data_IF_045874766124
#
_entry.id   IF_045874766124
#
_cell.length_a   1.000
_cell.length_b   1.000
_cell.length_c   1.000
_cell.angle_alpha   90.00
_cell.angle_beta   90.00
_cell.angle_gamma   90.00
#
_symmetry.space_group_name_H-M   'P 1'
#
loop_
_entity.id
_entity.type
_entity.pdbx_description
1 polymer ?
#
# COMPACT_ATOMS: atom_id res chain seq x y z
N UNK A 1 51.57 -15.10 -45.63
CA UNK A 1 52.70 -14.98 -45.20
C UNK A 1 52.27 -14.92 -43.39
N UNK A 2 52.30 -15.86 -42.84
CA UNK A 2 51.83 -16.28 -41.54
C UNK A 2 53.24 -16.03 -40.50
N UNK A 3 53.61 -14.63 -40.13
CA UNK A 3 54.38 -14.61 -38.87
C UNK A 3 53.69 -15.20 -37.72
N UNK A 4 54.01 -16.13 -36.68
CA UNK A 4 53.71 -17.09 -35.76
C UNK A 4 55.44 -16.50 -35.18
N UNK A 5 54.94 -15.66 -33.87
CA UNK A 5 55.45 -14.85 -33.16
C UNK A 5 55.99 -16.30 -31.79
N UNK A 6 56.81 -16.99 -32.03
CA UNK A 6 57.41 -17.89 -31.36
C UNK A 6 58.29 -16.85 -30.08
N UNK A 7 58.12 -16.93 -28.66
CA UNK A 7 58.68 -16.69 -28.07
C UNK A 7 60.04 -18.19 -27.63
N UNK A 8 61.31 -17.89 -27.82
CA UNK A 8 62.37 -18.74 -27.57
C UNK A 8 62.97 -18.32 -26.11
N UNK A 9 62.93 -19.26 -25.13
CA UNK A 9 63.98 -19.00 -24.33
C UNK A 9 64.59 -20.44 -24.22
N UNK A 10 66.11 -19.70 -24.23
CA UNK A 10 67.24 -20.83 -24.70
C UNK A 10 68.02 -20.56 -23.36
N UNK A 11 67.91 -22.07 -22.93
CA UNK A 11 68.74 -22.74 -21.75
C UNK A 11 70.25 -22.60 -21.83
N UNK A 12 71.26 -21.91 -20.76
CA UNK A 12 72.38 -21.88 -20.44
C UNK A 12 72.51 -21.83 -18.98
N UNK A 13 73.02 -22.77 -18.07
CA UNK A 13 72.18 -22.51 -16.48
C UNK A 13 73.29 -21.25 -15.66
N UNK A 14 72.85 -20.90 -14.45
CA UNK A 14 73.53 -20.19 -13.21
C UNK A 14 72.28 -20.75 -12.17
N UNK A 15 71.78 -21.96 -11.91
CA UNK A 15 70.83 -21.78 -10.58
C UNK A 15 71.52 -21.33 -9.23
N UNK A 16 71.48 -20.27 -8.86
CA UNK A 16 71.67 -20.23 -7.47
C UNK A 16 70.27 -19.94 -6.70
N UNK A 17 70.34 -21.14 -5.85
CA UNK A 17 69.45 -20.89 -4.67
C UNK A 17 69.22 -19.71 -3.89
N UNK A 18 68.51 -18.68 -4.11
CA UNK A 18 68.07 -17.17 -3.81
C UNK A 18 66.76 -17.77 -3.46
N UNK A 19 65.57 -18.24 -2.58
CA UNK A 19 64.02 -18.16 -2.46
C UNK A 19 63.51 -17.67 -3.23
N UNK A 20 62.71 -18.05 -3.53
CA UNK A 20 61.33 -17.97 -4.71
C UNK A 20 61.04 -16.49 -4.27
N UNK A 21 61.53 -15.94 -5.09
CA UNK A 21 61.17 -13.88 -5.02
C UNK A 21 59.48 -14.46 -4.97
N UNK A 22 58.57 -14.14 -4.07
CA UNK A 22 57.28 -13.77 -4.47
C UNK A 22 57.33 -12.46 -5.26
N UNK A 23 56.43 -12.93 -6.16
CA UNK A 23 56.17 -11.19 -7.38
C UNK A 23 55.47 -10.63 -6.02
N UNK A 24 56.03 -9.38 -4.92
CA UNK A 24 55.85 -8.49 -4.24
C UNK A 24 55.32 -7.46 -5.05
N UNK A 25 55.94 -7.42 -6.31
CA UNK A 25 55.25 -6.55 -7.23
C UNK A 25 54.96 -7.10 -8.22
N UNK A 26 53.61 -7.31 -8.96
CA UNK A 26 53.33 -7.65 -10.16
C UNK A 26 53.31 -6.14 -11.13
N UNK A 27 53.86 -6.28 -11.95
CA UNK A 27 54.20 -5.10 -12.96
C UNK A 27 53.19 -5.36 -14.55
N UNK A 28 52.57 -4.88 -14.65
CA UNK A 28 51.48 -4.99 -15.89
C UNK A 28 51.82 -4.07 -16.84
N UNK A 29 52.09 -3.64 -18.42
CA UNK A 29 52.24 -2.63 -18.68
C UNK A 29 51.78 -3.22 -20.68
N UNK A 30 50.91 -2.18 -21.06
CA UNK A 30 50.49 -2.66 -22.31
C UNK A 30 50.61 -1.41 -23.39
N UNK A 31 51.46 -2.11 -24.35
CA UNK A 31 52.28 -1.34 -25.46
C UNK A 31 52.09 -0.23 -25.61
N UNK A 32 53.50 0.67 -25.93
CA UNK A 32 54.12 1.53 -26.18
C UNK A 32 54.16 2.10 -27.88
N UNK A 33 53.43 3.43 -27.87
CA UNK A 33 53.63 4.05 -28.80
C UNK A 33 52.98 4.96 -29.94
N UNK A 34 51.39 4.92 -29.10
CA UNK A 34 50.37 5.05 -30.14
C UNK A 34 49.67 6.54 -29.40
N UNK A 35 50.34 6.84 -28.44
CA UNK A 35 49.46 8.36 -27.66
C UNK A 35 48.30 7.90 -26.50
N UNK A 36 47.78 6.59 -26.56
CA UNK A 36 46.62 5.87 -25.59
C UNK A 36 47.24 5.57 -24.27
N UNK A 37 46.80 6.01 -23.26
CA UNK A 37 47.74 5.33 -21.78
C UNK A 37 46.66 4.25 -21.47
N UNK A 38 46.07 3.10 -22.36
CA UNK A 38 45.25 2.37 -21.97
C UNK A 38 45.41 1.16 -22.03
N UNK A 39 45.06 -0.05 -21.39
CA UNK A 39 45.47 -1.49 -21.41
C UNK A 39 43.65 -1.67 -22.25
N UNK A 40 44.13 -2.25 -23.18
CA UNK A 40 42.86 -2.85 -23.81
C UNK A 40 43.00 -4.65 -24.19
N UNK A 41 41.23 -5.11 -24.27
CA UNK A 41 41.47 -6.43 -24.82
C UNK A 41 40.07 -6.13 -26.18
N UNK A 42 40.51 -6.69 -27.31
CA UNK A 42 40.27 -6.20 -28.43
C UNK A 42 39.71 -7.53 -28.87
N UNK A 43 38.54 -7.83 -29.70
CA UNK A 43 37.67 -8.78 -30.55
C UNK A 43 38.64 -8.78 -31.84
N UNK A 44 38.33 -9.71 -32.84
CA UNK A 44 39.02 -9.43 -33.78
C UNK A 44 38.60 -8.50 -35.09
N UNK A 45 37.78 -8.19 -34.49
CA UNK A 45 37.56 -6.58 -35.70
C UNK A 45 38.61 -5.03 -34.65
N UNK A 46 39.05 -5.44 -33.84
CA UNK A 46 39.98 -4.67 -33.38
C UNK A 46 38.55 -3.40 -32.24
N UNK A 47 37.59 -4.05 -32.03
CA UNK A 47 36.64 -3.70 -31.12
C UNK A 47 37.16 -3.60 -29.54
N UNK A 48 36.99 -2.77 -28.59
CA UNK A 48 37.14 -2.89 -27.42
C UNK A 48 36.48 -3.77 -26.70
N UNK A 49 36.54 -5.35 -25.82
CA UNK A 49 35.85 -5.94 -25.36
C UNK A 49 36.28 -5.53 -23.60
N UNK A 50 37.68 -5.57 -23.37
CA UNK A 50 37.83 -4.92 -21.68
C UNK A 50 38.97 -4.19 -22.09
N UNK A 51 38.85 -2.48 -21.42
CA UNK A 51 39.57 -1.53 -21.30
C UNK A 51 39.87 -0.86 -20.00
N UNK A 52 41.03 -0.62 -19.18
CA UNK A 52 41.77 -0.04 -18.35
C UNK A 52 42.00 1.74 -19.32
N UNK A 53 41.95 2.48 -18.36
CA UNK A 53 42.49 3.67 -19.16
C UNK A 53 43.01 4.26 -17.84
N UNK A 54 44.16 5.41 -18.69
CA UNK A 54 44.89 5.92 -17.90
C UNK A 54 44.46 6.89 -16.34
N UNK A 55 43.07 7.49 -16.53
CA UNK A 55 42.23 7.73 -15.38
C UNK A 55 41.93 6.93 -14.57
N UNK A 56 42.12 5.74 -14.95
CA UNK A 56 41.60 4.31 -14.06
C UNK A 56 40.26 3.97 -14.02
N UNK A 57 39.48 4.65 -15.38
CA UNK A 57 38.47 3.80 -15.49
C UNK A 57 38.42 2.29 -15.83
N UNK A 58 37.46 1.35 -15.94
CA UNK A 58 37.56 0.11 -16.36
C UNK A 58 35.94 -0.02 -17.57
N UNK A 59 36.42 -0.51 -18.75
CA UNK A 59 35.19 -0.64 -19.38
C UNK A 59 34.96 -2.31 -19.99
N UNK A 60 33.50 -2.83 -19.63
CA UNK A 60 33.41 -4.14 -20.37
C UNK A 60 32.63 -4.19 -21.57
N UNK A 61 32.79 -4.21 -22.62
CA UNK A 61 32.22 -4.08 -23.92
C UNK A 61 31.81 -2.38 -24.40
N UNK A 62 31.99 -1.56 -23.56
CA UNK A 62 31.74 -0.28 -23.96
C UNK A 62 32.76 0.06 -25.24
N UNK A 63 31.80 0.43 -26.19
CA UNK A 63 32.44 0.49 -27.47
C UNK A 63 32.90 1.81 -27.44
N UNK A 64 33.20 2.84 -26.71
CA UNK A 64 34.20 3.80 -26.56
C UNK A 64 34.53 4.20 -24.92
N UNK A 65 35.05 5.28 -24.72
CA UNK A 65 35.56 5.32 -23.19
C UNK A 65 34.64 5.45 -22.40
N UNK A 66 34.61 4.51 -21.36
CA UNK A 66 34.00 4.62 -20.21
C UNK A 66 33.02 5.96 -19.40
N UNK A 67 31.66 6.36 -18.80
CA UNK A 67 31.70 7.07 -18.09
C UNK A 67 31.94 6.96 -16.44
N UNK A 68 31.59 6.34 -16.28
CA UNK A 68 31.80 6.03 -15.24
C UNK A 68 33.26 5.06 -14.62
N UNK A 69 33.96 4.59 -13.46
CA UNK A 69 35.55 4.26 -12.65
C UNK A 69 34.96 2.87 -12.89
N UNK A 70 33.63 1.64 -13.60
CA UNK A 70 33.16 0.52 -13.89
C UNK A 70 32.22 1.04 -14.30
N UNK A 71 32.17 0.64 -15.80
CA UNK A 71 30.99 0.47 -16.92
C UNK A 71 31.07 -1.00 -17.98
N UNK A 72 29.73 -1.25 -17.41
CA UNK A 72 29.58 -2.95 -18.38
C UNK A 72 28.48 -2.55 -19.41
N UNK A 73 28.86 -2.47 -20.37
CA UNK A 73 27.92 -2.22 -21.66
C UNK A 73 27.10 -3.95 -22.16
N UNK A 74 26.17 -4.14 -21.09
CA UNK A 74 25.41 -5.71 -20.61
C UNK A 74 25.32 -5.82 -19.56
N UNK A 75 24.72 -7.17 -19.22
CA UNK A 75 24.34 -7.71 -17.73
C UNK A 75 25.84 -8.41 -17.28
N UNK A 76 25.59 -7.42 -15.70
CA UNK A 76 26.59 -7.97 -15.16
C UNK A 76 25.67 -9.03 -14.07
N UNK A 77 26.52 -10.22 -13.96
CA UNK A 77 25.94 -11.58 -13.14
C UNK A 77 26.86 -11.62 -12.37
N UNK A 78 26.09 -12.21 -11.07
CA UNK A 78 26.77 -12.71 -9.75
C UNK A 78 26.43 -13.89 -9.72
N UNK A 79 27.84 -14.89 -9.54
CA UNK A 79 27.35 -15.94 -9.22
C UNK A 79 27.64 -16.50 -8.19
N UNK A 80 27.35 -17.25 -7.14
CA UNK A 80 28.28 -17.74 -6.01
C UNK A 80 27.89 -19.54 -6.15
N UNK A 81 28.57 -20.24 -4.96
CA UNK A 81 28.14 -21.81 -5.14
C UNK A 81 27.05 -21.36 -4.04
N UNK A 82 25.81 -22.78 -4.13
CA UNK A 82 25.23 -23.07 -2.96
C UNK A 82 25.30 -22.58 -1.72
N UNK A 83 24.26 -22.24 -1.11
CA UNK A 83 24.07 -21.74 0.17
C UNK A 83 25.33 -20.67 0.77
N UNK A 84 25.44 -19.84 -0.17
CA UNK A 84 26.09 -18.44 0.25
C UNK A 84 25.09 -17.15 -0.34
N UNK A 85 25.38 -16.01 0.76
CA UNK A 85 24.81 -14.74 0.20
C UNK A 85 25.69 -14.21 -0.64
N UNK A 86 24.56 -13.17 -1.28
CA UNK A 86 25.51 -12.68 -2.70
C UNK A 86 25.04 -11.23 -3.16
N UNK A 87 25.81 -10.01 -3.15
CA UNK A 87 24.88 -9.12 -3.79
C UNK A 87 25.54 -7.95 -3.59
N UNK A 88 25.66 -6.45 -4.26
CA UNK A 88 25.99 -5.27 -4.51
C UNK A 88 25.77 -4.80 -2.45
N UNK A 89 27.02 -4.25 -2.30
CA UNK A 89 27.42 -3.66 -0.97
C UNK A 89 28.14 -2.06 -1.15
N UNK A 90 27.34 -1.15 -0.59
CA UNK A 90 27.50 -0.56 -0.58
C UNK A 90 28.23 0.57 0.76
N UNK A 91 29.51 0.53 0.29
CA UNK A 91 30.56 1.19 1.50
C UNK A 91 31.48 2.23 1.56
N UNK A 92 31.40 2.64 2.83
CA UNK A 92 32.07 3.79 3.23
C UNK A 92 33.62 3.43 4.57
N UNK A 93 34.66 3.82 4.19
CA UNK A 93 35.99 3.91 5.38
C UNK A 93 35.85 2.28 5.48
N UNK A 94 35.61 1.29 4.13
CA UNK A 94 35.42 -0.08 4.58
C UNK A 94 34.78 -0.75 5.17
N UNK A 95 34.09 0.06 5.93
CA UNK A 95 32.79 -0.50 6.34
C UNK A 95 31.58 -0.57 5.10
N UNK A 96 30.41 -1.68 5.26
CA UNK A 96 29.31 -1.96 4.67
C UNK A 96 28.43 -1.01 5.11
N UNK A 97 27.71 -0.41 4.39
CA UNK A 97 26.54 0.67 5.04
C UNK A 97 25.44 -0.14 4.55
N UNK A 98 25.10 -0.86 3.30
CA UNK A 98 23.79 -1.02 2.86
C UNK A 98 24.09 -2.34 1.53
N UNK A 99 22.90 -3.46 1.60
CA UNK A 99 23.53 -3.88 0.36
C UNK A 99 21.99 -4.21 -0.07
N UNK A 100 22.39 -4.54 -1.66
CA UNK A 100 21.42 -4.72 -2.56
C UNK A 100 21.84 -6.63 -2.70
N UNK A 101 21.12 -7.90 -1.58
CA UNK A 101 21.62 -8.76 -1.59
C UNK A 101 20.31 -10.20 -1.62
N UNK A 102 21.22 -11.29 -1.89
CA UNK A 102 19.96 -12.72 -1.42
C UNK A 102 20.72 -13.08 -0.42
N UNK A 103 20.04 -13.95 0.27
CA UNK A 103 20.66 -15.08 1.42
C UNK A 103 20.05 -16.49 1.22
N UNK A 104 20.27 -17.45 1.42
CA UNK A 104 19.75 -18.29 1.32
C UNK A 104 19.40 -19.20 3.18
N UNK A 105 19.43 -18.07 3.97
CA UNK A 105 19.48 -18.31 5.77
C UNK A 105 18.00 -17.53 5.86
N UNK A 106 17.44 -16.76 4.62
CA UNK A 106 16.51 -15.20 5.12
C UNK A 106 15.84 -15.74 3.63
N UNK A 107 14.83 -16.75 4.58
CA UNK A 107 13.98 -17.09 3.11
C UNK A 107 13.66 -17.15 1.61
N UNK A 108 14.71 -18.61 1.61
CA UNK A 108 14.76 -18.90 -0.10
C UNK A 108 15.18 -17.97 -0.83
N UNK A 109 15.97 -17.13 -1.01
CA UNK A 109 16.89 -16.48 -2.21
C UNK A 109 15.91 -14.92 -2.43
N UNK A 110 15.30 -14.77 -1.60
CA UNK A 110 14.56 -13.47 -1.77
C UNK A 110 15.71 -12.30 -2.06
N UNK A 111 14.95 -11.17 -2.67
CA UNK A 111 16.10 -9.67 -2.65
C UNK A 111 15.48 -9.34 -1.11
N UNK A 112 16.66 -8.74 -1.08
CA UNK A 112 16.77 -7.59 0.30
C UNK A 112 17.60 -6.59 0.39
N UNK A 113 16.74 -5.01 0.39
CA UNK A 113 17.62 -3.86 1.15
C UNK A 113 18.06 -4.43 2.29
N UNK A 114 19.08 -4.05 2.60
CA UNK A 114 19.50 -4.45 4.25
C UNK A 114 20.15 -3.30 4.43
N UNK A 115 20.12 -2.85 5.58
CA UNK A 115 21.47 -1.85 6.40
C UNK A 115 22.44 -2.77 7.07
N UNK A 116 23.66 -2.82 6.91
CA UNK A 116 24.82 -3.78 6.97
C UNK A 116 25.11 -3.24 8.31
N UNK A 117 25.91 -4.08 9.34
CA UNK A 117 26.56 -3.78 10.21
C UNK A 117 27.73 -2.93 10.31
N UNK A 118 27.81 -1.62 10.63
CA UNK A 118 29.37 -0.77 10.72
C UNK A 118 30.00 -0.83 12.15
N UNK A 119 30.52 -1.80 12.30
CA UNK A 119 31.17 -2.08 13.71
C UNK A 119 32.13 -0.59 14.06
N UNK A 120 31.90 0.15 13.20
CA UNK A 120 32.66 1.67 13.56
C UNK A 120 31.57 2.39 14.60
N UNK A 121 30.64 1.93 14.18
CA UNK A 121 29.73 3.17 14.56
C UNK A 121 28.17 2.15 15.71
N UNK A 122 28.65 0.93 15.94
CA UNK A 122 27.42 0.16 16.60
C UNK A 122 26.22 -0.26 16.17
N UNK A 123 26.06 -0.25 14.88
CA UNK A 123 24.69 -0.66 14.15
C UNK A 123 24.77 -2.11 14.02
N UNK A 124 23.36 -3.13 14.22
CA UNK A 124 23.56 -4.22 13.68
C UNK A 124 23.16 -4.24 12.70
N UNK A 125 22.59 -5.43 11.67
CA UNK A 125 21.97 -5.66 10.52
C UNK A 125 20.43 -5.22 10.44
N UNK A 126 19.85 -4.57 9.53
CA UNK A 126 18.69 -4.85 9.64
C UNK A 126 17.88 -4.74 7.69
N UNK A 127 16.91 -5.73 7.99
CA UNK A 127 16.43 -6.29 6.69
C UNK A 127 15.29 -4.97 6.87
N UNK A 128 15.32 -3.81 5.78
CA UNK A 128 14.58 -3.21 5.58
C UNK A 128 13.50 -3.28 5.04
N UNK A 129 13.56 -3.99 3.53
CA UNK A 129 13.05 -4.51 2.64
C UNK A 129 13.14 -5.71 2.10
N UNK A 130 12.35 -6.31 1.69
CA UNK A 130 12.26 -7.98 1.28
C UNK A 130 11.17 -7.43 -0.20
N UNK A 131 11.74 -8.09 -1.06
CA UNK A 131 10.98 -9.10 -2.34
C UNK A 131 11.14 -10.27 -2.40
N UNK A 132 9.92 -10.69 -1.73
CA UNK A 132 9.67 -11.88 -1.83
C UNK A 132 9.50 -12.80 -3.28
N UNK A 133 10.71 -13.83 -3.54
CA UNK A 133 10.80 -13.97 -5.07
C UNK A 133 9.45 -15.16 -5.22
N UNK A 134 8.99 -16.07 -4.01
CA UNK A 134 8.12 -17.09 -4.59
C UNK A 134 6.65 -16.54 -4.23
N UNK A 135 6.18 -14.77 -4.01
CA UNK A 135 4.66 -14.77 -4.04
C UNK A 135 5.05 -13.43 -4.49
N UNK A 136 5.93 -12.42 -5.60
CA UNK A 136 6.25 -10.90 -5.92
C UNK A 136 5.89 -9.72 -4.33
N UNK A 137 5.42 -10.37 -3.36
CA UNK A 137 5.24 -9.57 -2.39
C UNK A 137 6.73 -8.71 -1.83
N UNK A 138 5.98 -7.49 -1.46
CA UNK A 138 7.15 -6.89 -0.59
C UNK A 138 6.66 -6.64 0.76
N UNK A 139 7.82 -6.67 1.13
CA UNK A 139 7.62 -6.77 2.84
C UNK A 139 8.82 -5.90 3.34
N UNK A 140 8.04 -4.36 4.07
CA UNK A 140 8.82 -3.18 4.94
C UNK A 140 8.71 -3.73 6.19
N UNK A 141 10.02 -3.91 7.02
CA UNK A 141 10.07 -4.42 8.46
C UNK A 141 8.92 -5.92 8.42
N UNK A 142 9.15 -6.53 7.53
CA UNK A 142 8.63 -8.50 7.98
C UNK A 142 9.59 -8.62 6.98
N UNK A 143 9.41 -10.20 7.20
CA UNK A 143 9.93 -11.32 6.11
C UNK A 143 9.24 -12.12 5.53
N UNK A 144 8.09 -11.87 5.91
CA UNK A 144 7.08 -12.73 5.67
C UNK A 144 5.99 -11.87 5.70
N UNK A 145 6.03 -11.32 4.15
CA UNK A 145 4.77 -10.16 4.09
C UNK A 145 3.32 -11.18 3.92
N UNK A 146 2.38 -10.49 4.12
CA UNK A 146 0.94 -11.11 3.89
C UNK A 146 0.08 -10.63 3.24
N UNK A 147 0.55 -9.52 2.33
CA UNK A 147 -0.41 -8.61 2.05
C UNK A 147 0.94 -8.31 0.58
N UNK A 148 0.23 -8.16 -0.98
CA UNK A 148 1.33 -7.43 -2.08
C UNK A 148 2.20 -6.52 -1.49
N UNK A 149 1.70 -5.39 -0.40
CA UNK A 149 2.48 -5.00 0.37
C UNK A 149 2.28 -4.80 1.82
N UNK A 150 3.19 -5.67 2.47
CA UNK A 150 3.32 -5.74 3.87
C UNK A 150 4.19 -4.95 4.69
N UNK A 151 3.50 -3.65 5.43
CA UNK A 151 4.37 -2.77 6.28
C UNK A 151 4.61 -2.96 7.72
N UNK A 152 4.97 -3.91 8.28
CA UNK A 152 5.24 -4.03 9.80
C UNK A 152 5.19 -2.97 10.61
N UNK A 153 4.52 -2.26 10.64
CA UNK A 153 4.69 -0.64 11.71
C UNK A 153 3.52 0.25 10.85
N UNK A 154 4.14 1.62 11.26
CA UNK A 154 3.36 2.40 10.85
C UNK A 154 3.01 3.29 9.49
N UNK A 155 1.97 3.12 8.56
CA UNK A 155 2.31 3.85 7.30
C UNK A 155 2.60 5.57 7.55
N UNK A 156 2.98 6.32 7.11
CA UNK A 156 2.81 8.03 6.89
C UNK A 156 2.39 7.73 5.77
N UNK A 157 1.22 8.70 5.19
CA UNK A 157 0.68 8.86 3.93
C UNK A 157 0.54 10.50 3.64
N UNK A 158 1.19 11.44 3.42
CA UNK A 158 0.98 12.67 3.30
C UNK A 158 -0.74 12.93 2.32
N UNK A 159 -0.80 12.28 1.44
CA UNK A 159 -1.64 12.41 0.05
C UNK A 159 -2.96 11.29 0.73
N UNK A 160 -3.37 10.57 -0.04
CA UNK A 160 -4.62 9.74 -0.34
C UNK A 160 -4.18 8.24 -0.49
N UNK A 161 -4.91 7.37 0.37
CA UNK A 161 -4.85 5.80 0.00
C UNK A 161 -6.27 5.57 -1.14
N UNK A 162 -6.14 5.39 -1.88
CA UNK A 162 -7.14 5.11 -2.89
C UNK A 162 -7.51 3.46 -2.72
N UNK A 163 -8.37 3.30 -2.75
CA UNK A 163 -9.15 1.97 -2.81
C UNK A 163 -9.93 1.72 -4.17
N UNK A 164 -9.66 0.46 -4.92
CA UNK A 164 -10.31 -0.02 -5.90
C UNK A 164 -11.56 -0.83 -6.31
N UNK A 165 -12.30 -0.95 -4.74
CA UNK A 165 -13.44 -1.49 -4.32
C UNK A 165 -13.83 -0.25 -3.04
N UNK A 166 -15.42 0.21 -3.20
CA UNK A 166 -16.01 0.95 -2.65
C UNK A 166 -15.69 0.29 -0.99
N UNK A 167 -15.73 0.48 0.04
CA UNK A 167 -16.06 -0.29 1.58
C UNK A 167 -17.74 -0.26 1.47
N UNK A 168 -17.55 -0.96 2.62
CA UNK A 168 -19.16 -0.84 3.09
C UNK A 168 -19.17 -0.31 4.33
N UNK A 169 -19.41 1.01 4.85
CA UNK A 169 -19.56 1.51 6.19
C UNK A 169 -21.49 1.62 6.36
N UNK A 170 -21.64 1.37 7.72
CA UNK A 170 -22.80 1.63 8.35
C UNK A 170 -23.15 3.27 9.07
N UNK A 171 -24.49 3.25 9.45
CA UNK A 171 -24.92 4.53 10.18
C UNK A 171 -25.96 3.83 10.99
N UNK A 172 -25.56 3.13 12.65
CA UNK A 172 -26.75 2.80 12.92
C UNK A 172 -27.16 4.15 14.25
N UNK A 173 -29.13 4.22 14.09
CA UNK A 173 -29.67 5.07 14.73
C UNK A 173 -30.82 4.36 15.59
N UNK A 174 -30.13 4.45 16.93
CA UNK A 174 -31.01 3.31 17.90
C UNK A 174 -32.59 4.31 18.09
N UNK A 175 -33.84 4.24 18.61
CA UNK A 175 -34.80 4.59 19.05
C UNK A 175 -34.74 5.54 20.02
N UNK A 176 -34.07 5.19 20.88
CA UNK A 176 -33.55 6.35 21.87
C UNK A 176 -32.63 7.33 21.33
N UNK A 177 -32.15 7.44 20.56
CA UNK A 177 -32.06 8.86 19.76
C UNK A 177 -32.89 9.98 18.93
N UNK A 178 -34.13 9.62 18.59
CA UNK A 178 -35.01 10.15 18.42
C UNK A 178 -35.88 11.37 19.56
N UNK A 179 -35.95 12.61 19.35
CA UNK A 179 -36.93 13.36 20.07
C UNK A 179 -38.30 14.23 19.03
N UNK A 180 -39.36 14.20 19.88
CA UNK A 180 -40.30 14.62 18.88
C UNK A 180 -39.95 15.57 18.51
N UNK A 181 -40.79 16.30 17.49
CA UNK A 181 -40.73 17.69 16.34
C UNK A 181 -41.03 18.49 17.26
N UNK A 182 -41.92 18.33 18.64
CA UNK A 182 -42.78 19.76 19.26
C UNK A 182 -42.24 19.15 20.89
N UNK A 183 -41.44 20.08 21.70
CA UNK A 183 -41.43 19.83 23.16
C UNK A 183 -42.89 19.47 24.43
N UNK A 184 -44.06 19.79 23.42
CA UNK A 184 -45.57 19.75 24.15
C UNK A 184 -46.02 18.27 23.36
N UNK A 185 -45.19 17.49 22.78
CA UNK A 185 -45.46 16.27 22.47
C UNK A 185 -45.80 14.92 23.05
N UNK A 186 -46.60 14.24 23.74
CA UNK A 186 -46.32 13.53 24.63
C UNK A 186 -45.88 11.96 24.04
N UNK A 187 -44.63 11.39 24.51
CA UNK A 187 -44.44 9.93 23.95
C UNK A 187 -43.73 9.40 24.59
N UNK A 188 -43.47 7.81 24.55
CA UNK A 188 -42.66 7.17 25.17
C UNK A 188 -41.13 6.70 24.23
N UNK A 189 -40.30 6.79 25.21
CA UNK A 189 -38.84 5.80 24.36
C UNK A 189 -38.26 5.22 25.33
N UNK A 190 -38.12 4.14 24.62
CA UNK A 190 -37.72 3.11 26.42
C UNK A 190 -36.16 2.87 25.24
N UNK A 191 -35.32 3.38 24.32
CA UNK A 191 -34.58 3.12 24.00
C UNK A 191 -34.54 2.15 23.11
N UNK A 192 -35.25 0.74 23.10
CA UNK A 192 -35.90 0.19 22.44
C UNK A 192 -37.01 0.24 20.93
N UNK A 193 -37.77 1.59 21.69
CA UNK A 193 -38.89 1.38 20.91
C UNK A 193 -39.43 2.93 21.00
N UNK A 194 -39.56 3.81 20.11
CA UNK A 194 -40.38 4.90 20.42
C UNK A 194 -41.83 5.12 19.98
N UNK A 195 -42.77 6.19 20.56
CA UNK A 195 -43.93 5.88 20.25
C UNK A 195 -44.98 6.84 20.57
N UNK A 196 -45.83 7.51 19.81
CA UNK A 196 -46.61 9.02 20.87
C UNK A 196 -47.85 7.95 21.53
N UNK A 197 -48.32 9.07 22.76
CA UNK A 197 -48.99 8.83 23.72
C UNK A 197 -50.50 10.29 23.35
N UNK A 198 -49.96 10.40 22.30
CA UNK A 198 -50.83 11.42 21.23
C UNK A 198 -51.22 10.72 19.55
N UNK A 199 -52.41 11.67 19.35
CA UNK A 199 -52.91 10.90 17.91
C UNK A 199 -51.89 11.07 16.84
N UNK A 200 -50.81 11.60 16.97
CA UNK A 200 -50.14 11.20 16.18
C UNK A 200 -49.02 12.06 16.30
N UNK A 201 -47.40 11.42 15.89
CA UNK A 201 -46.24 12.16 16.22
C UNK A 201 -45.23 12.32 14.97
N UNK A 202 -44.38 13.31 14.58
CA UNK A 202 -43.37 13.38 14.06
C UNK A 202 -42.05 13.14 14.87
N UNK A 203 -41.23 12.10 14.75
CA UNK A 203 -39.69 12.26 15.07
C UNK A 203 -38.51 12.41 14.50
N UNK A 204 -37.72 13.15 15.00
CA UNK A 204 -36.31 13.09 14.61
C UNK A 204 -35.16 12.59 15.20
N UNK A 205 -34.11 12.14 14.44
CA UNK A 205 -32.80 11.73 14.95
C UNK A 205 -31.75 12.18 13.73
N UNK A 206 -30.61 12.75 14.33
CA UNK A 206 -29.36 13.49 13.11
C UNK A 206 -28.79 12.25 12.48
N UNK A 207 -27.88 12.15 12.42
CA UNK A 207 -27.31 11.14 11.38
C UNK A 207 -26.01 11.60 10.67
N UNK A 208 -24.64 11.33 11.06
CA UNK A 208 -23.60 11.60 10.41
C UNK A 208 -23.10 10.65 9.19
N UNK A 209 -23.13 11.09 8.16
CA UNK A 209 -22.26 10.11 6.64
C UNK A 209 -21.44 10.91 6.34
N UNK A 210 -20.19 10.37 6.01
CA UNK A 210 -18.99 10.66 5.67
C UNK A 210 -19.53 11.44 3.68
N UNK A 211 -18.67 12.78 4.10
CA UNK A 211 -18.66 13.09 2.90
C UNK A 211 -18.19 12.53 1.77
N UNK A 212 -18.97 12.60 0.50
CA UNK A 212 -18.77 11.63 -0.62
C UNK A 212 -19.09 10.30 -0.67
N UNK A 213 -19.58 9.63 0.33
CA UNK A 213 -20.45 8.21 0.58
C UNK A 213 -21.56 8.65 -0.38
N UNK A 214 -21.89 6.89 -1.00
CA UNK A 214 -23.03 6.89 -1.24
C UNK A 214 -24.04 6.12 -0.73
N UNK A 215 -25.18 6.45 -0.07
CA UNK A 215 -26.11 5.36 0.77
C UNK A 215 -26.48 4.17 -0.45
N UNK A 216 -26.83 3.15 0.16
CA UNK A 216 -26.87 2.15 -0.51
C UNK A 216 -28.72 1.41 -0.22
N UNK A 217 -28.83 1.95 0.83
CA UNK A 217 -30.15 1.22 1.96
C UNK A 217 -30.48 2.10 3.02
N UNK A 218 -31.48 2.03 3.25
CA UNK A 218 -32.12 2.24 4.93
C UNK A 218 -32.59 0.99 5.22
N UNK A 219 -32.78 0.93 6.39
CA UNK A 219 -33.56 -0.31 6.93
C UNK A 219 -33.87 -0.19 8.03
N UNK A 220 -35.44 0.03 8.64
CA UNK A 220 -36.18 0.31 9.71
C UNK A 220 -37.04 -0.94 10.61
N UNK A 221 -36.98 -0.91 11.52
CA UNK A 221 -37.73 -2.07 12.65
C UNK A 221 -39.30 -1.04 12.84
N UNK A 222 -40.26 -1.90 12.28
CA UNK A 222 -41.19 -1.08 12.92
C UNK A 222 -42.27 -1.90 13.12
N UNK A 223 -43.20 -1.78 14.15
CA UNK A 223 -44.39 -2.06 14.61
C UNK A 223 -45.67 -1.85 14.37
N UNK A 224 -46.83 -2.20 13.52
CA UNK A 224 -48.05 -1.58 13.27
C UNK A 224 -49.20 -2.19 13.39
N UNK A 225 -49.10 -2.60 14.53
CA UNK A 225 -50.51 -3.99 14.54
C UNK A 225 -52.06 -3.92 14.94
N UNK A 226 -52.13 -2.43 14.91
CA UNK A 226 -53.74 -1.82 14.99
C UNK A 226 -54.00 -1.69 13.50
N UNK A 227 -55.27 -1.86 13.60
CA UNK A 227 -56.35 -1.49 12.42
C UNK A 227 -56.31 0.05 12.30
N UNK A 228 -55.89 0.16 11.16
CA UNK A 228 -55.60 1.74 10.50
C UNK A 228 -54.14 2.50 10.82
N UNK A 229 -53.42 1.62 11.67
CA UNK A 229 -52.16 1.96 12.03
C UNK A 229 -51.10 2.17 10.52
N UNK A 230 -50.48 3.12 10.76
CA UNK A 230 -49.07 2.95 9.55
C UNK A 230 -47.87 3.96 10.38
N UNK A 231 -46.68 3.23 9.94
CA UNK A 231 -45.32 4.35 11.01
C UNK A 231 -44.73 4.41 9.48
N UNK A 232 -43.52 5.12 9.44
CA UNK A 232 -43.39 5.59 7.89
C UNK A 232 -41.79 6.07 8.62
N UNK A 233 -40.42 6.20 8.33
CA UNK A 233 -39.26 6.80 8.50
C UNK A 233 -38.24 7.00 7.17
N UNK A 234 -38.16 8.24 6.82
CA UNK A 234 -37.31 8.67 6.00
C UNK A 234 -36.03 8.62 6.11
N UNK A 235 -35.01 8.91 4.90
CA UNK A 235 -33.46 9.56 5.29
C UNK A 235 -33.72 10.92 4.57
N UNK A 236 -33.18 12.04 5.22
CA UNK A 236 -33.12 13.55 4.94
C UNK A 236 -32.13 14.57 4.15
N UNK A 237 -32.29 14.51 3.29
CA UNK A 237 -30.69 15.46 3.21
C UNK A 237 -31.69 17.03 3.19
N UNK A 238 -31.34 17.87 3.80
CA UNK A 238 -31.67 19.20 3.98
C UNK A 238 -30.33 20.22 3.64
N UNK A 239 -30.80 21.23 3.16
CA UNK A 239 -29.76 22.52 3.31
C UNK A 239 -30.09 23.67 3.98
N UNK A 240 -29.18 24.24 4.79
CA UNK A 240 -28.89 25.28 5.55
C UNK A 240 -29.86 26.26 5.17
N UNK A 241 -30.33 26.49 3.88
CA UNK A 241 -31.36 27.00 3.46
C UNK A 241 -33.06 26.97 3.60
N UNK A 242 -32.91 25.82 4.17
CA UNK A 242 -34.39 25.24 4.53
C UNK A 242 -34.61 24.13 3.24
N UNK A 243 -34.07 23.76 2.67
CA UNK A 243 -34.72 23.27 1.45
C UNK A 243 -34.33 22.06 1.98
N UNK A 244 -35.66 20.96 1.65
CA UNK A 244 -35.43 19.48 2.29
C UNK A 244 -35.93 18.46 0.77
N UNK A 245 -35.03 17.35 0.99
CA UNK A 245 -35.34 16.48 -0.21
C UNK A 245 -35.62 15.11 0.70
N UNK A 246 -36.16 13.93 0.32
CA UNK A 246 -36.36 12.71 0.73
C UNK A 246 -34.72 11.71 0.33
N UNK A 247 -34.40 11.27 0.57
CA UNK A 247 -33.63 10.25 0.10
C UNK A 247 -34.14 8.81 -0.23
N UNK A 248 -34.75 8.33 0.71
CA UNK A 248 -34.92 6.87 0.79
C UNK A 248 -36.77 6.85 2.29
N UNK A 249 -37.49 5.84 1.52
CA UNK A 249 -38.68 5.76 2.80
C UNK A 249 -38.91 4.47 2.83
N UNK A 250 -39.05 3.87 4.03
CA UNK A 250 -39.69 3.17 4.87
C UNK A 250 -40.82 3.40 5.43
N UNK A 251 -41.54 2.33 5.32
CA UNK A 251 -43.57 2.79 4.79
C UNK A 251 -44.07 1.56 5.35
N UNK A 252 -44.63 1.37 7.01
CA UNK A 252 -45.48 0.13 6.84
C UNK A 252 -46.97 0.34 6.67
N UNK A 253 -47.60 -1.19 6.45
CA UNK A 253 -48.90 -1.12 6.48
C UNK A 253 -49.41 -1.67 7.75
N UNK A 254 -50.23 -1.19 8.21
CA UNK A 254 -51.29 -1.57 9.28
C UNK A 254 -51.26 -3.73 8.88
N UNK A 255 -50.99 -4.12 10.72
CA UNK A 255 -50.99 -5.21 11.12
C UNK A 255 -49.47 -5.54 10.79
N UNK A 256 -48.69 -5.40 10.90
CA UNK A 256 -47.52 -5.85 10.33
C UNK A 256 -46.48 -5.55 11.59
N UNK A 257 -45.48 -6.38 11.67
CA UNK A 257 -44.13 -6.16 12.26
C UNK A 257 -43.02 -6.47 11.41
N UNK A 258 -42.57 -5.89 10.74
CA UNK A 258 -41.48 -5.90 10.25
C UNK A 258 -40.16 -5.22 9.70
N UNK A 259 -39.08 -5.43 9.68
CA UNK A 259 -37.93 -4.73 8.86
C UNK A 259 -37.99 -4.26 7.68
N UNK A 260 -38.44 -3.30 7.74
CA UNK A 260 -38.54 -2.73 6.42
C UNK A 260 -37.39 -2.24 5.76
N UNK A 261 -37.34 -2.20 4.54
CA UNK A 261 -35.65 -2.15 3.31
C UNK A 261 -36.68 -1.30 2.11
N UNK A 262 -35.36 0.17 2.13
CA UNK A 262 -35.58 0.81 1.16
C UNK A 262 -34.42 1.04 0.60
N UNK A 263 -34.05 0.30 -0.97
CA UNK A 263 -32.84 0.39 -1.34
C UNK A 263 -32.32 1.25 -2.50
N UNK A 264 -33.74 1.54 -2.88
CA UNK A 264 -33.89 3.16 -4.59
C UNK A 264 -33.91 4.41 -3.48
N UNK A 265 -32.28 4.67 -3.38
CA UNK A 265 -32.02 5.85 -2.82
C UNK A 265 -31.56 6.88 -4.02
N UNK A 266 -32.85 7.89 -3.53
CA UNK A 266 -32.54 8.95 -4.05
C UNK A 266 -31.62 9.99 -3.39
N UNK A 267 -30.50 10.41 -5.26
CA UNK A 267 -29.59 11.48 -4.32
C UNK A 267 -28.51 11.17 -3.64
N UNK A 268 -28.30 9.76 -3.66
CA UNK A 268 -27.26 8.76 -2.70
C UNK A 268 -25.88 9.45 -2.66
N UNK A 269 -25.50 9.79 -3.29
CA UNK A 269 -24.21 10.46 -2.85
C UNK A 269 -24.35 11.64 -1.26
N UNK A 270 -23.43 11.55 -0.79
CA UNK A 270 -23.57 12.35 0.62
C UNK A 270 -22.83 14.02 0.22
N UNK A 271 -23.13 14.76 0.27
CA UNK A 271 -22.41 16.42 0.43
C UNK A 271 -22.68 17.33 1.19
N UNK A 272 -21.83 16.68 2.20
CA UNK A 272 -21.69 17.16 3.65
C UNK A 272 -21.22 19.14 3.48
N UNK A 273 -21.01 19.07 2.62
CA UNK A 273 -20.73 20.85 2.06
C UNK A 273 -21.84 21.19 1.57
N UNK A 274 -23.16 21.03 1.28
CA UNK A 274 -24.50 21.51 1.26
C UNK A 274 -25.39 21.07 1.85
N UNK A 275 -25.29 20.12 2.17
CA UNK A 275 -26.77 19.54 3.23
C UNK A 275 -26.53 19.28 4.52
N UNK A 276 -27.20 18.93 5.55
CA UNK A 276 -27.20 17.72 6.78
C UNK A 276 -28.24 17.18 6.39
N UNK A 277 -27.59 15.66 7.46
CA UNK A 277 -28.66 14.47 7.02
C UNK A 277 -29.09 14.10 8.61
N UNK A 278 -30.90 14.07 8.20
CA UNK A 278 -31.64 13.28 9.34
C UNK A 278 -32.62 12.42 9.20
N UNK A 279 -32.66 11.56 10.09
CA UNK A 279 -33.70 10.48 9.87
C UNK A 279 -35.49 11.52 10.72
N UNK A 280 -36.81 10.96 9.60
CA UNK A 280 -37.72 11.69 9.93
C UNK A 280 -38.44 10.49 10.10
N UNK A 281 -39.13 10.75 11.23
CA UNK A 281 -40.14 9.25 11.93
C UNK A 281 -41.46 9.65 11.89
N UNK A 282 -42.59 9.56 11.22
CA UNK A 282 -44.01 9.69 11.55
C UNK A 282 -44.95 8.07 12.34
N UNK A 283 -45.35 8.25 13.48
CA UNK A 283 -46.55 6.87 13.49
C UNK A 283 -47.42 7.54 14.17
N UNK A 284 -48.30 7.05 14.12
CA UNK A 284 -49.96 6.63 14.07
C UNK A 284 -50.17 7.14 15.27
N UNK A 285 -51.66 7.41 15.57
CA UNK A 285 -52.08 7.58 17.03
C UNK A 285 -52.28 6.06 17.83
N UNK A 286 -52.32 6.61 19.44
CA UNK A 286 -52.53 5.38 20.05
C UNK A 286 -53.76 4.44 19.68
N UNK A 287 -53.63 4.03 18.81
CA UNK A 287 -54.14 2.25 18.31
C UNK A 287 -52.87 1.69 18.87
N UNK A 288 -53.56 0.58 19.40
CA UNK A 288 -52.03 -0.02 20.37
C UNK A 288 -50.68 -0.21 20.44
N UNK A 289 -50.39 -0.28 19.26
CA UNK A 289 -48.62 -1.03 18.87
C UNK A 289 -48.27 -0.03 17.52
N UNK A 290 -48.51 1.28 17.05
CA UNK A 290 -47.42 1.79 16.22
C UNK A 290 -46.28 2.66 17.14
N UNK A 291 -45.33 1.58 17.22
CA UNK A 291 -43.84 2.08 17.71
C UNK A 291 -43.04 2.13 16.68
N UNK A 292 -41.50 2.73 16.63
CA UNK A 292 -40.74 2.98 15.96
C UNK A 292 -39.23 2.35 16.46
N UNK A 293 -38.42 1.44 15.95
CA UNK A 293 -37.22 0.75 16.29
C UNK A 293 -36.13 1.82 16.11
N UNK A 294 -35.37 1.18 16.10
CA UNK A 294 -33.49 1.30 14.92
C UNK A 294 -33.87 1.50 13.84
N UNK A 295 -33.03 2.20 13.16
CA UNK A 295 -32.65 2.20 11.76
C UNK A 295 -31.42 1.70 11.39
N UNK A 296 -30.93 1.50 10.27
CA UNK A 296 -29.41 1.20 9.79
C UNK A 296 -29.67 1.83 8.41
N UNK A 297 -28.27 2.59 8.13
CA UNK A 297 -28.07 3.23 6.87
C UNK A 297 -26.93 2.44 6.54
N UNK A 298 -27.14 1.89 5.20
CA UNK A 298 -25.70 1.14 4.55
C UNK A 298 -25.72 2.35 3.49
N UNK A 299 -24.02 2.47 3.60
CA UNK A 299 -23.34 3.27 2.35
C UNK A 299 -22.02 2.65 2.29
N UNK A 300 -21.45 2.95 1.15
CA UNK A 300 -20.36 2.62 0.39
C UNK A 300 -19.42 3.82 0.39
N UNK A 301 -17.77 3.95 0.30
CA UNK A 301 -17.11 5.03 0.53
C UNK A 301 -16.02 4.73 -0.42
N UNK A 302 -15.09 5.52 -0.35
CA UNK A 302 -14.05 5.29 -1.77
C UNK A 302 -12.62 4.91 -0.68
N UNK A 303 -13.00 5.30 0.22
CA UNK A 303 -11.50 5.07 1.14
C UNK A 303 -11.78 5.77 2.40
N UNK A 304 -10.72 6.03 3.80
CA UNK A 304 -11.05 6.38 5.26
C UNK A 304 -11.53 7.58 4.98
#
# INVERSE_FOLDING_TARGET
MNAQHRILLSATAAFCLLQPVRAEDVTVTLDSNNGSSSFNVLDSSLGPRFKVQSDGKVGIGTGGSPLDKLEVAGDISMNVATNQAQGLYLRKGGAKYWSLFTAPWLNDDDLWLRRESDAGLGYGNINVMAFDRATGYIGIHTTTPEATLHVNGNLKVNGSITYNTPQTGYASVSAAAFHPSASSTGYNNDGTWIYPSVNNAWFYAGVSLPHGATVTSVEWNAVTAGEGDYARLRLVRRTLAGSAAYMAECYSQSGATAVLTDSTISNSTVDNSQYVYYLDMFLTAPSTLAHGGAAIITYTYPGP
#
